data_IF_971936311630
#
_entry.id   IF_971936311630
#
_cell.length_a   1.000
_cell.length_b   1.000
_cell.length_c   1.000
_cell.angle_alpha   90.00
_cell.angle_beta   90.00
_cell.angle_gamma   90.00
#
_symmetry.space_group_name_H-M   'P 1'
#
loop_
_entity.id
_entity.type
_entity.pdbx_description
1 polymer ?
#
# COMPACT_ATOMS: atom_id res chain seq x y z
N UNK A 1 -41.37 -4.55 14.59
CA UNK A 1 -41.85 -3.33 14.43
C UNK A 1 -41.25 -2.18 13.64
N UNK A 2 -41.17 -1.96 12.38
CA UNK A 2 -40.60 -0.73 11.53
C UNK A 2 -41.38 0.90 11.60
N UNK A 3 -41.41 1.36 12.32
CA UNK A 3 -41.31 2.80 12.18
C UNK A 3 -40.98 3.79 11.20
N UNK A 4 -41.77 3.92 10.08
CA UNK A 4 -41.47 4.77 8.69
C UNK A 4 -42.58 5.69 8.83
N UNK A 5 -42.29 6.57 8.22
CA UNK A 5 -43.37 7.81 8.27
C UNK A 5 -43.03 9.43 9.16
N UNK A 6 -42.70 10.50 8.72
CA UNK A 6 -44.15 11.33 8.34
C UNK A 6 -43.15 12.64 6.78
N UNK A 7 -43.66 12.35 6.12
CA UNK A 7 -44.72 13.57 5.12
C UNK A 7 -43.86 14.79 5.24
N UNK A 8 -44.45 15.36 3.79
CA UNK A 8 -45.38 15.59 2.79
C UNK A 8 -44.98 16.27 1.71
N UNK A 9 -44.84 16.19 0.39
CA UNK A 9 -45.75 16.68 -0.95
C UNK A 9 -46.28 18.18 -1.08
N UNK A 10 -45.66 18.48 -2.34
CA UNK A 10 -46.74 19.56 -3.03
C UNK A 10 -45.91 19.32 -4.42
N UNK A 11 -46.80 18.88 -5.50
CA UNK A 11 -47.30 18.52 -6.90
C UNK A 11 -47.79 20.32 -7.75
N UNK A 12 -47.50 20.71 -8.28
CA UNK A 12 -48.03 21.30 -9.48
C UNK A 12 -47.05 22.06 -10.59
N UNK A 13 -46.51 21.63 -11.94
CA UNK A 13 -46.83 21.48 -13.23
C UNK A 13 -47.14 23.11 -14.05
N UNK A 14 -46.58 22.48 -14.98
CA UNK A 14 -46.43 23.58 -16.64
C UNK A 14 -46.09 24.41 -16.93
N UNK A 15 -45.15 24.09 -17.98
CA UNK A 15 -44.10 24.67 -19.32
C UNK A 15 -44.50 26.28 -19.40
N UNK A 16 -44.06 26.81 -20.86
CA UNK A 16 -42.66 27.86 -21.15
C UNK A 16 -42.84 28.94 -21.81
N UNK A 17 -41.90 29.32 -21.54
CA UNK A 17 -41.91 30.57 -22.42
C UNK A 17 -40.70 31.52 -22.47
N UNK A 18 -39.86 31.79 -23.09
CA UNK A 18 -39.21 32.97 -23.90
C UNK A 18 -38.96 34.38 -23.13
N UNK A 19 -37.41 34.49 -23.55
CA UNK A 19 -36.73 36.01 -23.35
C UNK A 19 -35.94 36.86 -22.27
N UNK A 20 -34.53 37.28 -22.01
CA UNK A 20 -33.66 37.26 -22.92
C UNK A 20 -32.90 37.76 -21.97
N UNK A 21 -31.38 37.75 -22.10
CA UNK A 21 -30.67 38.68 -21.44
C UNK A 21 -29.88 39.10 -20.39
N UNK A 22 -28.54 38.83 -20.28
CA UNK A 22 -28.00 39.34 -19.62
C UNK A 22 -26.58 38.66 -19.00
N UNK A 23 -25.54 38.49 -19.98
CA UNK A 23 -24.28 39.07 -19.65
C UNK A 23 -23.08 38.19 -19.03
N UNK A 24 -22.03 37.60 -19.46
CA UNK A 24 -20.63 38.03 -19.04
C UNK A 24 -20.49 36.98 -18.00
N UNK A 25 -20.15 36.11 -17.93
CA UNK A 25 -19.45 35.54 -16.65
C UNK A 25 -18.24 34.75 -17.47
N UNK A 26 -17.37 34.57 -17.33
CA UNK A 26 -16.49 33.73 -18.24
C UNK A 26 -16.16 32.96 -17.32
N UNK A 27 -16.38 31.72 -17.93
CA UNK A 27 -15.37 30.17 -17.57
C UNK A 27 -14.64 30.44 -16.35
N UNK A 28 -15.06 30.07 -15.23
CA UNK A 28 -14.29 29.29 -14.64
C UNK A 28 -14.12 27.66 -14.76
N UNK A 29 -13.08 27.01 -15.17
CA UNK A 29 -12.78 25.76 -15.45
C UNK A 29 -13.17 25.11 -14.71
N UNK A 30 -13.91 23.85 -15.19
CA UNK A 30 -13.74 22.47 -14.99
C UNK A 30 -12.83 21.39 -15.31
N UNK A 31 -11.91 21.53 -14.49
CA UNK A 31 -10.57 20.62 -15.18
C UNK A 31 -9.41 20.18 -14.03
N UNK A 32 -9.65 20.28 -12.95
CA UNK A 32 -8.65 19.75 -12.17
C UNK A 32 -9.37 18.48 -10.81
N UNK A 33 -10.78 18.42 -10.52
CA UNK A 33 -11.38 17.83 -9.71
C UNK A 33 -11.47 16.29 -10.37
N UNK A 34 -11.95 15.92 -11.69
CA UNK A 34 -12.16 15.00 -12.40
C UNK A 34 -10.81 14.24 -12.78
N UNK A 35 -9.38 14.73 -13.14
CA UNK A 35 -8.29 13.41 -12.60
C UNK A 35 -7.87 13.28 -11.52
N UNK A 36 -7.85 13.91 -10.21
CA UNK A 36 -7.59 13.26 -9.21
C UNK A 36 -8.54 12.25 -8.74
N UNK A 37 -9.75 12.47 -9.03
CA UNK A 37 -10.90 11.68 -8.77
C UNK A 37 -10.00 9.68 -9.36
N UNK A 38 -10.07 10.08 -10.99
CA UNK A 38 -9.32 9.14 -11.44
C UNK A 38 -8.34 8.23 -11.34
N UNK A 39 -7.22 9.28 -11.05
CA UNK A 39 -6.35 8.58 -10.78
C UNK A 39 -5.91 7.67 -8.94
N UNK A 40 -6.72 8.29 -8.22
CA UNK A 40 -7.16 7.50 -6.91
C UNK A 40 -8.05 6.94 -7.10
N UNK A 41 -8.69 6.35 -8.42
CA UNK A 41 -9.55 5.39 -8.53
C UNK A 41 -8.65 4.26 -9.17
N UNK A 42 -7.74 4.65 -10.00
CA UNK A 42 -6.77 3.56 -10.72
C UNK A 42 -5.63 3.11 -9.13
N UNK A 43 -5.33 3.99 -9.04
CA UNK A 43 -4.45 3.47 -7.82
C UNK A 43 -6.19 2.36 -6.83
N UNK A 44 -6.46 2.78 -6.74
CA UNK A 44 -7.35 1.73 -5.62
C UNK A 44 -7.90 0.55 -6.36
N UNK A 45 -7.88 0.40 -7.44
CA UNK A 45 -7.70 -1.10 -8.82
C UNK A 45 -6.40 -1.60 -8.44
N UNK A 46 -5.28 -1.21 -8.55
CA UNK A 46 -4.07 -1.82 -8.70
C UNK A 46 -3.47 -1.93 -7.06
N UNK A 47 -4.11 -1.31 -6.20
CA UNK A 47 -3.62 -2.36 -4.73
C UNK A 47 -4.26 -3.37 -4.58
N UNK A 48 -5.85 -3.06 -5.10
CA UNK A 48 -6.76 -4.76 -5.19
C UNK A 48 -6.40 -5.96 -5.91
N UNK A 49 -5.24 -4.81 -6.83
CA UNK A 49 -4.93 -6.07 -7.79
C UNK A 49 -3.92 -6.69 -6.81
N UNK A 50 -2.84 -6.35 -6.47
CA UNK A 50 -1.89 -6.48 -6.12
C UNK A 50 -1.85 -7.68 -4.81
N UNK A 51 -3.17 -7.16 -4.06
CA UNK A 51 -3.53 -8.42 -2.85
C UNK A 51 -4.08 -9.48 -3.49
N UNK A 52 -4.87 -9.63 -4.65
CA UNK A 52 -5.37 -10.35 -5.37
C UNK A 52 -4.08 -11.54 -5.59
N UNK A 53 -3.30 -10.67 -6.35
CA UNK A 53 -2.28 -11.76 -7.45
C UNK A 53 -1.00 -12.40 -6.12
N UNK A 54 -0.94 -11.49 -5.02
CA UNK A 54 0.01 -11.90 -3.89
C UNK A 54 -0.78 -13.09 -2.79
N UNK A 55 -2.21 -12.94 -2.94
CA UNK A 55 -3.16 -14.18 -2.24
C UNK A 55 -2.66 -15.34 -3.58
N UNK A 56 -2.95 -15.20 -4.06
CA UNK A 56 -3.05 -16.06 -5.06
C UNK A 56 -1.65 -16.89 -5.77
N UNK A 57 -0.80 -16.25 -5.01
CA UNK A 57 1.10 -16.60 -4.89
C UNK A 57 1.62 -16.02 -6.15
N UNK A 58 0.81 -15.15 -7.51
CA UNK A 58 1.37 -15.04 -8.63
C UNK A 58 2.28 -13.67 -8.34
N UNK A 59 3.44 -14.08 -7.59
CA UNK A 59 4.38 -12.66 -6.89
C UNK A 59 5.04 -11.87 -8.37
N UNK A 60 5.57 -12.88 -9.59
CA UNK A 60 5.91 -12.42 -10.50
C UNK A 60 4.80 -11.33 -11.28
N UNK A 61 3.64 -11.72 -11.32
CA UNK A 61 2.90 -10.69 -12.14
C UNK A 61 2.72 -9.51 -11.38
N UNK A 62 2.40 -9.66 -10.08
CA UNK A 62 2.73 -8.22 -8.81
C UNK A 62 3.65 -7.07 -8.98
N UNK A 63 4.77 -7.92 -9.41
CA UNK A 63 6.06 -6.80 -9.57
C UNK A 63 5.54 -5.56 -10.11
N UNK A 64 5.33 -5.78 -11.62
CA UNK A 64 5.07 -4.70 -12.90
C UNK A 64 3.61 -3.83 -11.98
N UNK A 65 2.46 -4.28 -11.73
CA UNK A 65 1.94 -3.36 -10.50
C UNK A 65 2.45 -2.29 -9.83
N UNK A 66 3.11 -3.09 -9.01
CA UNK A 66 4.02 -2.64 -7.73
C UNK A 66 4.35 -1.66 -8.60
N UNK A 67 5.63 -1.22 -9.26
CA UNK A 67 5.78 -0.42 -10.21
C UNK A 67 5.70 0.30 -10.61
N UNK A 68 4.10 0.12 -11.04
CA UNK A 68 3.41 1.46 -12.07
C UNK A 68 3.16 2.27 -10.36
N UNK A 69 2.56 1.66 -9.36
CA UNK A 69 2.25 2.07 -8.31
C UNK A 69 3.48 3.20 -7.63
N UNK A 70 4.32 2.44 -7.77
CA UNK A 70 6.21 3.47 -6.84
C UNK A 70 6.70 4.29 -7.76
N UNK A 71 5.74 4.44 -9.21
CA UNK A 71 6.14 5.33 -10.27
C UNK A 71 5.02 6.28 -9.79
N UNK A 72 4.01 6.32 -9.49
CA UNK A 72 2.62 7.35 -9.26
C UNK A 72 2.94 8.44 -8.76
N UNK A 73 2.83 9.89 -9.25
CA UNK A 73 3.68 10.70 -8.61
C UNK A 73 3.07 11.49 -7.55
N UNK A 74 1.34 10.78 -7.71
CA UNK A 74 0.41 11.37 -6.33
C UNK A 74 0.39 9.59 -5.34
N UNK A 75 1.42 8.73 -5.47
CA UNK A 75 1.57 8.19 -4.03
C UNK A 75 2.27 8.69 -3.05
N UNK A 76 1.46 8.25 -1.33
CA UNK A 76 2.25 8.86 -0.44
C UNK A 76 3.58 8.40 0.20
N UNK A 77 3.91 9.10 0.99
CA UNK A 77 5.35 8.08 1.38
C UNK A 77 4.89 6.88 2.30
N UNK A 78 3.56 6.38 2.71
CA UNK A 78 3.10 5.23 3.81
C UNK A 78 2.91 4.15 2.11
N UNK A 79 2.01 4.63 0.89
CA UNK A 79 2.04 4.12 -0.21
C UNK A 79 3.24 3.41 -0.46
N UNK A 80 4.16 4.27 -0.51
CA UNK A 80 5.42 3.84 -1.22
C UNK A 80 5.92 3.30 -0.32
N UNK A 81 5.97 3.52 0.89
CA UNK A 81 6.42 2.29 1.81
C UNK A 81 6.03 0.95 2.03
N UNK A 82 5.16 0.75 1.15
CA UNK A 82 4.04 -0.07 1.62
C UNK A 82 4.38 -0.88 -0.03
N UNK A 83 4.41 -0.38 -1.20
CA UNK A 83 4.58 -0.87 -1.92
C UNK A 83 5.89 -1.48 -2.15
N UNK A 84 6.84 -0.49 -1.46
CA UNK A 84 8.50 -1.41 -1.59
C UNK A 84 8.43 -2.62 -0.74
N UNK A 85 7.25 -2.64 0.35
CA UNK A 85 7.60 -4.07 1.36
C UNK A 85 7.11 -5.11 0.33
N UNK A 86 5.77 -4.82 -0.11
CA UNK A 86 5.32 -5.89 -1.35
C UNK A 86 6.04 -5.92 -1.93
N UNK A 87 6.84 -5.38 -2.78
CA UNK A 87 8.15 -5.34 -4.09
C UNK A 87 8.94 -6.23 -3.49
N UNK A 88 9.42 -6.39 -2.07
CA UNK A 88 10.77 -7.05 -1.90
C UNK A 88 10.12 -8.19 -1.80
N UNK A 89 9.06 -8.57 -0.90
CA UNK A 89 8.29 -9.93 -0.83
C UNK A 89 8.41 -10.41 -1.93
N UNK A 90 7.69 -10.04 -3.02
CA UNK A 90 7.26 -10.50 -4.68
C UNK A 90 8.69 -10.75 -5.04
N UNK A 91 9.87 -10.12 -5.31
CA UNK A 91 10.76 -10.17 -5.80
C UNK A 91 11.53 -11.35 -4.75
N UNK A 92 11.96 -11.62 -3.64
CA UNK A 92 12.18 -12.59 -2.50
C UNK A 92 11.28 -14.26 -3.29
N UNK A 93 9.59 -13.76 -3.15
CA UNK A 93 9.90 -15.31 -3.71
C UNK A 93 10.02 -15.73 -5.07
N UNK A 94 10.37 -14.91 -6.50
CA UNK A 94 10.61 -15.32 -7.23
C UNK A 94 12.33 -15.24 -7.18
N UNK A 95 12.97 -15.57 -6.29
CA UNK A 95 14.54 -15.77 -6.16
C UNK A 95 15.54 -14.43 -6.57
N UNK A 96 14.91 -13.46 -6.29
CA UNK A 96 15.68 -11.85 -6.79
C UNK A 96 16.03 -11.24 -5.66
N UNK A 97 17.03 -12.08 -4.63
CA UNK A 97 16.99 -11.83 -3.16
C UNK A 97 17.62 -10.61 -2.91
N UNK A 98 18.48 -10.15 -3.83
CA UNK A 98 19.50 -8.87 -3.78
C UNK A 98 18.52 -8.08 -3.96
N UNK A 99 17.83 -7.61 -5.08
CA UNK A 99 16.67 -6.52 -5.12
C UNK A 99 15.64 -6.70 -4.06
N UNK A 100 15.40 -7.89 -3.48
CA UNK A 100 14.33 -7.86 -2.58
C UNK A 100 14.90 -7.07 -1.34
N UNK A 101 15.98 -7.39 -0.75
CA UNK A 101 16.91 -6.45 0.36
C UNK A 101 16.88 -5.05 0.56
N UNK A 102 16.97 -4.62 -1.14
CA UNK A 102 16.94 -2.93 -1.54
C UNK A 102 15.38 -2.71 -1.45
N UNK A 103 14.43 -3.34 -2.08
CA UNK A 103 13.29 -2.60 -1.61
C UNK A 103 13.06 -2.60 -0.43
N UNK A 104 12.96 -3.91 0.46
CA UNK A 104 12.79 -3.72 1.87
C UNK A 104 13.64 -2.87 2.92
N UNK A 105 14.81 -2.85 2.30
CA UNK A 105 15.87 -1.32 2.69
C UNK A 105 14.68 -0.22 2.58
N UNK A 106 14.85 0.22 1.32
CA UNK A 106 14.20 1.10 1.06
C UNK A 106 12.81 1.55 1.95
N UNK A 107 11.93 0.57 1.88
CA UNK A 107 10.99 0.79 2.70
C UNK A 107 11.22 1.22 4.05
N UNK A 108 11.64 0.29 4.83
CA UNK A 108 12.31 0.92 6.05
C UNK A 108 12.38 2.35 6.32
N UNK A 109 13.79 2.88 5.34
CA UNK A 109 14.27 4.44 5.75
C UNK A 109 12.79 5.23 5.18
N UNK A 110 12.08 5.28 4.48
CA UNK A 110 11.06 5.65 3.60
C UNK A 110 10.16 5.90 5.31
N UNK A 111 9.78 4.68 6.58
CA UNK A 111 8.97 4.79 7.34
C UNK A 111 10.16 5.79 8.28
N UNK A 112 11.24 5.56 8.40
CA UNK A 112 12.16 6.11 9.09
C UNK A 112 12.31 8.00 9.08
N UNK A 113 12.50 8.05 7.63
CA UNK A 113 12.30 8.98 7.25
C UNK A 113 10.83 10.17 7.58
N UNK A 114 9.91 9.28 7.29
CA UNK A 114 8.48 10.22 7.03
C UNK A 114 7.63 10.01 8.70
N UNK A 115 8.26 9.22 9.43
CA UNK A 115 8.59 9.06 10.94
C UNK A 115 6.86 8.59 10.71
N UNK A 116 6.85 7.44 10.37
CA UNK A 116 5.72 6.81 10.14
C UNK A 116 5.57 5.84 11.01
N UNK A 117 4.19 5.97 11.80
CA UNK A 117 4.25 4.92 12.55
C UNK A 117 2.94 3.63 12.40
N UNK A 118 3.78 2.79 12.03
CA UNK A 118 3.59 1.61 11.52
C UNK A 118 3.56 0.36 12.46
N UNK A 119 2.24 -0.20 12.77
CA UNK A 119 2.33 -1.53 13.77
C UNK A 119 3.18 -2.69 13.22
N UNK A 120 3.01 -2.49 11.95
CA UNK A 120 3.69 -4.12 10.97
C UNK A 120 4.59 -3.52 10.68
N UNK A 121 5.79 -2.42 11.16
CA UNK A 121 7.19 -2.11 10.96
C UNK A 121 8.34 -3.27 10.70
N UNK A 122 7.44 -4.31 12.27
CA UNK A 122 8.41 -5.54 12.69
C UNK A 122 8.49 -6.46 10.81
N UNK A 123 7.32 -6.50 10.56
CA UNK A 123 7.17 -7.47 9.34
C UNK A 123 7.94 -7.31 8.21
N UNK A 124 8.45 -5.95 7.66
CA UNK A 124 9.27 -5.34 7.00
C UNK A 124 10.73 -6.19 7.02
N UNK A 125 11.08 -5.61 8.82
CA UNK A 125 12.55 -5.90 8.80
C UNK A 125 12.24 -7.72 9.14
N UNK A 126 11.41 -8.37 9.67
CA UNK A 126 11.91 -9.64 9.50
C UNK A 126 11.78 -10.58 8.25
N UNK A 127 10.98 -9.64 7.03
CA UNK A 127 11.16 -10.33 5.67
C UNK A 127 12.66 -9.99 5.46
N UNK A 128 12.85 -8.97 5.50
CA UNK A 128 14.41 -8.84 4.83
C UNK A 128 15.42 -8.98 5.90
N UNK A 129 15.26 -9.87 7.22
CA UNK A 129 16.04 -10.84 7.74
C UNK A 129 16.06 -11.78 6.76
N UNK A 130 15.17 -12.42 6.88
CA UNK A 130 14.95 -14.16 6.02
C UNK A 130 15.21 -13.72 4.51
N UNK A 131 15.55 -12.77 3.62
CA UNK A 131 16.39 -12.23 2.54
C UNK A 131 17.80 -12.17 2.75
N UNK A 132 18.25 -11.79 3.50
CA UNK A 132 19.54 -11.66 4.41
C UNK A 132 20.30 -13.01 4.56
N UNK A 133 19.02 -13.95 5.51
CA UNK A 133 19.53 -15.07 5.67
C UNK A 133 19.58 -16.57 4.36
N UNK A 134 18.68 -16.01 3.12
CA UNK A 134 18.98 -16.53 1.86
C UNK A 134 19.96 -16.11 0.66
N UNK A 135 20.74 -15.16 1.55
CA UNK A 135 21.89 -13.77 0.64
C UNK A 135 23.00 -14.87 1.37
N UNK A 136 23.21 -15.60 2.65
CA UNK A 136 24.17 -16.21 3.77
C UNK A 136 24.64 -15.23 4.23
N UNK A 137 24.37 -13.91 4.05
CA UNK A 137 24.58 -12.60 4.90
C UNK A 137 23.65 -12.94 6.26
N UNK A 138 24.32 -13.83 7.17
CA UNK A 138 24.20 -13.82 8.41
C UNK A 138 23.77 -13.33 9.79
N UNK A 139 24.67 -12.18 9.52
CA UNK A 139 25.03 -11.45 10.24
C UNK A 139 23.86 -10.11 10.40
N UNK A 140 23.52 -9.84 9.00
CA UNK A 140 22.46 -8.71 8.92
C UNK A 140 21.18 -9.47 9.47
N UNK A 141 20.77 -11.05 8.80
CA UNK A 141 19.95 -11.90 9.32
C UNK A 141 19.28 -11.31 10.59
N UNK A 142 20.59 -11.32 11.76
CA UNK A 142 20.56 -11.86 13.32
C UNK A 142 19.77 -10.27 13.58
N UNK A 143 20.55 -9.75 12.97
CA UNK A 143 20.10 -8.37 13.80
C UNK A 143 18.78 -7.77 13.16
N UNK A 144 18.52 -7.98 12.45
CA UNK A 144 17.24 -7.65 11.94
C UNK A 144 16.20 -8.99 12.51
N UNK A 145 16.45 -9.60 12.21
CA UNK A 145 15.55 -10.93 13.69
C UNK A 145 15.23 -10.45 14.90
N UNK A 146 16.53 -10.14 15.17
CA UNK A 146 16.42 -9.36 17.18
C UNK A 146 15.80 -7.90 16.55
N UNK A 147 15.95 -7.34 16.51
CA UNK A 147 14.99 -5.93 15.84
C UNK A 147 13.69 -6.40 15.61
N UNK A 148 13.03 -7.39 14.89
CA UNK A 148 11.89 -7.80 14.78
C UNK A 148 11.08 -8.25 16.03
N UNK A 149 12.25 -9.30 16.37
CA UNK A 149 11.74 -10.00 18.00
C UNK A 149 11.39 -8.44 18.74
N UNK A 150 12.06 -7.67 19.21
CA UNK A 150 12.15 -6.09 20.05
C UNK A 150 10.82 -5.47 20.03
N UNK A 151 9.92 -5.48 18.58
CA UNK A 151 9.21 -5.13 17.95
C UNK A 151 7.74 -5.74 18.70
N UNK A 152 7.85 -6.93 18.43
CA UNK A 152 7.17 -7.81 18.36
C UNK A 152 7.23 -9.10 18.73
N UNK A 153 7.44 -9.21 19.92
CA UNK A 153 8.01 -10.13 21.73
C UNK A 153 6.85 -11.50 21.31
N UNK A 154 5.69 -11.10 21.03
CA UNK A 154 4.77 -12.07 21.18
C UNK A 154 4.22 -12.69 19.58
N UNK A 155 4.75 -12.06 18.87
CA UNK A 155 4.70 -12.85 17.28
C UNK A 155 5.27 -14.37 17.33
N UNK A 156 4.33 -15.40 17.40
CA UNK A 156 5.00 -16.60 17.29
C UNK A 156 5.90 -16.95 15.87
N UNK A 157 5.55 -16.11 14.73
CA UNK A 157 6.30 -16.36 13.75
C UNK A 157 7.53 -15.58 14.21
N UNK A 158 8.18 -14.81 14.51
CA UNK A 158 9.41 -14.49 14.98
C UNK A 158 9.93 -15.42 16.26
N UNK A 159 8.99 -15.44 17.19
CA UNK A 159 9.53 -16.05 18.25
C UNK A 159 9.77 -17.46 18.08
N UNK A 160 9.82 -18.17 17.00
CA UNK A 160 9.70 -19.24 16.16
C UNK A 160 10.95 -19.07 15.05
N UNK A 161 11.40 -18.22 14.67
CA UNK A 161 12.50 -18.11 13.69
C UNK A 161 13.57 -17.49 14.37
N UNK A 162 13.66 -16.92 15.28
CA UNK A 162 15.03 -16.14 16.52
C UNK A 162 15.36 -17.56 17.03
N UNK A 163 14.24 -18.48 17.74
CA UNK A 163 14.65 -19.39 18.19
C UNK A 163 15.76 -20.53 17.19
N UNK A 164 14.67 -20.39 16.41
CA UNK A 164 15.16 -21.29 15.30
C UNK A 164 17.08 -21.04 14.59
N UNK A 165 16.95 -19.86 14.68
CA UNK A 165 17.95 -19.18 13.52
C UNK A 165 19.23 -19.42 15.05
N UNK A 166 18.81 -18.78 16.31
CA UNK A 166 20.17 -19.30 17.04
C UNK A 166 20.63 -20.32 17.35
N UNK A 167 19.90 -21.44 17.46
CA UNK A 167 20.05 -22.69 18.33
C UNK A 167 20.11 -23.69 17.19
N UNK A 168 19.87 -23.90 16.37
CA UNK A 168 20.33 -24.79 14.73
C UNK A 168 21.74 -24.77 15.20
N UNK A 169 22.16 -26.26 15.74
CA UNK A 169 23.48 -27.26 15.52
C UNK A 169 23.99 -27.03 13.85
#
# INVERSE_FOLDING_TARGET
MRLLSVAAVAIALSSPSHAAQNTDFAAQTPGVHGLDLVKKQDRFSDMATIDRLISDREYAKAIPVLEHVLSGSDATQRDRSIGYNLKGLSLYMVGRVAEAIDDFSASLRIQDDAKIDNPHRWKTIFNRGIAYEAAKDLRSAADDYVRAYAMAPNERLVKRKIYNFFNKE
#
